data_IF_389499560637
#
_entry.id   IF_389499560637
#
_cell.length_a   1.000
_cell.length_b   1.000
_cell.length_c   1.000
_cell.angle_alpha   90.00
_cell.angle_beta   90.00
_cell.angle_gamma   90.00
#
_symmetry.space_group_name_H-M   'P 1'
#
loop_
_entity.id
_entity.type
_entity.pdbx_description
1 polymer ?
#
# COMPACT_ATOMS: atom_id res chain seq x y z
N UNK A 1 10.28 1.75 19.93
CA UNK A 1 10.77 3.11 19.99
C UNK A 1 11.46 2.98 18.24
N UNK A 2 13.00 2.38 18.60
CA UNK A 2 13.63 2.52 17.53
C UNK A 2 13.10 1.20 16.19
N UNK A 3 12.99 -0.03 16.70
CA UNK A 3 12.21 -0.43 15.29
C UNK A 3 11.81 -0.29 15.02
N UNK A 4 10.49 0.33 16.03
CA UNK A 4 9.45 1.14 14.75
C UNK A 4 9.57 2.23 14.14
N UNK A 5 11.04 3.29 14.57
CA UNK A 5 11.04 3.83 13.34
C UNK A 5 11.97 3.10 11.96
N UNK A 6 12.66 2.31 12.40
CA UNK A 6 13.21 1.83 11.20
C UNK A 6 12.43 0.94 10.25
N UNK A 7 11.25 0.36 10.94
CA UNK A 7 9.91 -0.58 10.20
C UNK A 7 9.63 0.96 9.41
N UNK A 8 9.21 1.93 9.75
CA UNK A 8 8.50 3.18 9.09
C UNK A 8 9.87 3.70 7.87
N UNK A 9 11.09 3.91 8.15
CA UNK A 9 12.06 3.99 7.39
C UNK A 9 12.00 3.00 6.12
N UNK A 10 12.05 1.88 6.35
CA UNK A 10 11.82 0.65 5.29
C UNK A 10 10.78 0.99 4.58
N UNK A 11 9.72 1.05 4.65
CA UNK A 11 8.38 1.62 4.15
C UNK A 11 8.98 2.57 3.03
N UNK A 12 9.03 4.12 4.07
CA UNK A 12 9.10 5.43 3.25
C UNK A 12 9.92 5.15 2.86
N UNK A 13 11.24 4.63 2.92
CA UNK A 13 12.52 4.75 1.74
C UNK A 13 12.15 4.25 0.34
N UNK A 14 11.28 3.42 0.56
CA UNK A 14 10.67 2.25 -0.69
C UNK A 14 9.59 2.73 -0.90
N UNK A 15 9.15 3.48 -1.04
CA UNK A 15 7.75 4.46 -1.40
C UNK A 15 7.46 3.99 -2.92
N UNK A 16 8.52 4.63 -3.40
CA UNK A 16 7.84 4.80 -4.81
C UNK A 16 7.94 3.33 -5.65
N UNK A 17 8.79 2.18 -4.95
CA UNK A 17 8.89 1.00 -5.67
C UNK A 17 7.63 -0.05 -5.41
N UNK A 18 7.58 0.48 -3.75
CA UNK A 18 5.93 -0.76 -3.66
C UNK A 18 4.76 -0.25 -4.25
N UNK A 19 4.87 1.23 -4.57
CA UNK A 19 3.53 1.57 -5.21
C UNK A 19 3.31 1.32 -6.91
N UNK A 20 5.01 1.65 -7.61
CA UNK A 20 4.74 1.23 -8.58
C UNK A 20 4.67 -0.78 -8.94
N UNK A 21 5.59 -0.91 -8.50
CA UNK A 21 5.23 -2.70 -8.29
C UNK A 21 3.72 -3.54 -7.79
N UNK A 22 3.22 -2.59 -6.83
CA UNK A 22 1.49 -3.17 -7.15
C UNK A 22 0.94 -2.36 -8.06
N UNK A 23 0.82 -1.69 -8.54
CA UNK A 23 0.27 -1.36 -9.75
C UNK A 23 0.53 -1.85 -11.00
N UNK A 24 1.61 -2.43 -10.94
CA UNK A 24 2.60 -2.75 -12.35
C UNK A 24 1.61 -4.53 -11.96
N UNK A 25 1.98 -5.31 -11.01
CA UNK A 25 1.56 -6.35 -10.47
C UNK A 25 0.25 -6.28 -10.99
N UNK A 26 -0.65 -5.42 -10.47
CA UNK A 26 -2.39 -5.37 -10.56
C UNK A 26 -2.54 -5.61 -12.13
N UNK A 27 -2.07 -4.93 -12.80
CA UNK A 27 -1.97 -4.55 -14.18
C UNK A 27 -1.63 -5.68 -14.97
N UNK A 28 -0.65 -6.48 -14.48
CA UNK A 28 -0.08 -7.59 -15.22
C UNK A 28 -1.03 -8.60 -15.09
N UNK A 29 -1.61 -8.74 -13.53
CA UNK A 29 -2.64 -9.82 -13.52
C UNK A 29 -3.92 -9.46 -14.35
N UNK A 30 -4.33 -8.27 -14.75
CA UNK A 30 -5.30 -8.06 -15.75
C UNK A 30 -5.24 -6.75 -16.50
N UNK A 31 -4.77 -7.48 -17.24
CA UNK A 31 -4.28 -6.26 -18.15
C UNK A 31 -5.04 -5.31 -19.09
N UNK A 32 -6.92 -5.65 -19.20
CA UNK A 32 -7.87 -4.43 -19.58
C UNK A 32 -7.58 -3.83 -18.53
N UNK A 33 -7.15 -3.33 -17.51
CA UNK A 33 -7.04 -2.11 -17.00
C UNK A 33 -6.56 -1.46 -17.81
N UNK A 34 -5.52 -1.31 -18.75
CA UNK A 34 -5.17 -0.17 -19.43
C UNK A 34 -5.61 -0.10 -20.65
N UNK A 35 -6.61 -1.25 -21.29
CA UNK A 35 -7.15 -1.03 -22.70
C UNK A 35 -7.82 0.16 -22.53
N UNK A 36 -8.49 0.48 -23.66
CA UNK A 36 -9.86 1.18 -24.07
C UNK A 36 -11.28 0.90 -23.35
N UNK A 37 -11.55 1.95 -22.34
CA UNK A 37 -12.50 1.42 -21.22
C UNK A 37 -11.93 1.37 -20.07
N UNK A 38 -10.85 0.81 -19.84
CA UNK A 38 -10.31 0.37 -18.40
C UNK A 38 -9.93 1.63 -17.26
N UNK A 39 -9.64 1.15 -16.38
CA UNK A 39 -10.21 2.56 -15.27
C UNK A 39 -8.53 2.91 -15.33
N UNK A 40 -7.42 2.56 -15.81
CA UNK A 40 -5.73 2.88 -15.64
C UNK A 40 -5.67 3.19 -17.08
N UNK A 41 -6.42 3.79 -18.01
CA UNK A 41 -6.57 4.15 -19.04
C UNK A 41 -7.21 5.41 -18.93
N UNK A 42 -6.11 6.53 -19.55
CA UNK A 42 -5.25 7.20 -20.17
C UNK A 42 -4.21 7.50 -18.97
N UNK A 43 -3.01 7.97 -19.55
CA UNK A 43 -1.93 8.22 -18.54
C UNK A 43 -2.38 9.77 -17.39
N UNK A 44 -3.44 9.92 -17.53
CA UNK A 44 -4.25 10.69 -16.17
C UNK A 44 -4.91 9.87 -15.29
N UNK A 45 -5.46 8.87 -15.85
CA UNK A 45 -5.91 8.15 -14.57
C UNK A 45 -5.05 6.79 -14.32
N UNK A 46 -3.96 6.58 -15.15
CA UNK A 46 -2.79 5.70 -14.72
C UNK A 46 -2.31 6.74 -13.31
N UNK A 47 -2.07 7.87 -13.11
CA UNK A 47 -1.14 8.89 -12.68
C UNK A 47 -2.07 8.65 -11.62
N UNK A 48 -3.43 9.07 -11.57
CA UNK A 48 -4.48 8.89 -10.32
C UNK A 48 -4.54 7.41 -9.42
N UNK A 49 -3.98 6.79 -10.33
CA UNK A 49 -4.65 5.04 -9.53
C UNK A 49 -2.72 5.02 -8.74
N UNK A 50 -1.63 5.62 -9.33
CA UNK A 50 -0.30 5.49 -8.81
C UNK A 50 -0.52 6.71 -7.61
N UNK A 51 -1.09 7.73 -7.66
CA UNK A 51 -1.33 8.70 -6.46
C UNK A 51 -2.16 8.43 -5.46
N UNK A 52 -3.00 7.24 -5.46
CA UNK A 52 -4.06 7.23 -4.69
C UNK A 52 -3.24 5.79 -4.03
N UNK A 53 -2.57 4.96 -4.20
CA UNK A 53 -1.15 3.86 -4.37
C UNK A 53 -0.58 4.40 -3.12
N UNK A 54 0.23 5.84 -3.89
CA UNK A 54 0.75 6.29 -2.59
C UNK A 54 0.33 6.90 -1.61
N UNK A 55 -0.60 7.36 -1.77
CA UNK A 55 -1.65 8.56 -0.71
C UNK A 55 -1.90 7.17 0.41
N UNK A 56 -2.50 6.38 0.21
CA UNK A 56 -2.76 4.68 0.93
C UNK A 56 -1.42 4.41 1.65
N UNK A 57 -0.24 4.20 0.53
CA UNK A 57 0.77 3.61 1.86
C UNK A 57 1.32 4.43 2.78
N UNK A 58 1.10 6.06 2.75
CA UNK A 58 1.44 7.03 3.32
C UNK A 58 0.63 7.10 4.74
N UNK A 59 -0.44 6.90 4.62
CA UNK A 59 -1.29 6.81 5.50
C UNK A 59 -1.21 5.49 6.38
N UNK A 60 -1.01 4.56 5.97
CA UNK A 60 -0.46 3.03 6.73
C UNK A 60 0.73 3.13 7.21
N UNK A 61 1.96 4.13 6.50
CA UNK A 61 2.86 3.97 7.41
C UNK A 61 2.79 5.10 8.49
N UNK A 62 2.00 6.05 8.47
CA UNK A 62 1.92 6.96 9.40
C UNK A 62 1.25 6.31 10.63
N UNK A 63 0.02 4.98 10.07
CA UNK A 63 -0.41 4.12 10.99
C UNK A 63 0.19 3.49 11.55
N UNK A 64 1.30 2.99 11.25
CA UNK A 64 2.54 2.25 11.80
C UNK A 64 3.35 3.27 12.98
N UNK A 65 3.59 4.50 12.27
CA UNK A 65 4.34 5.45 13.31
C UNK A 65 3.61 5.76 14.58
N UNK A 66 2.49 6.13 14.56
CA UNK A 66 1.47 6.49 15.60
C UNK A 66 1.64 5.55 16.65
N UNK A 67 1.82 4.07 15.68
CA UNK A 67 0.88 2.66 16.54
C UNK A 67 -0.67 2.87 16.54
N UNK A 68 -1.13 3.68 15.71
CA UNK A 68 -2.73 3.88 15.95
C UNK A 68 -3.64 3.99 14.45
N UNK A 69 -4.47 3.70 14.37
CA UNK A 69 -5.28 3.98 13.08
C UNK A 69 -6.08 4.91 12.42
N UNK A 70 -7.01 6.09 13.71
CA UNK A 70 -7.67 6.63 13.80
C UNK A 70 -7.80 7.43 12.63
N UNK A 71 -6.73 8.35 12.49
CA UNK A 71 -6.05 9.18 10.71
C UNK A 71 -6.04 8.04 9.91
N UNK A 72 -5.90 6.84 9.54
CA UNK A 72 -5.76 5.96 8.83
C UNK A 72 -7.95 6.01 8.36
N UNK A 73 -8.37 6.14 9.45
CA UNK A 73 -10.10 5.66 8.94
C UNK A 73 -10.50 6.84 8.88
N UNK A 74 -10.47 8.08 9.61
CA UNK A 74 -11.14 8.94 9.59
C UNK A 74 -10.39 10.03 8.29
N UNK A 75 -9.63 10.14 7.83
CA UNK A 75 -8.94 10.99 6.70
C UNK A 75 -8.69 10.13 5.30
N UNK A 76 -8.69 8.91 5.60
CA UNK A 76 -8.23 8.21 4.15
C UNK A 76 -9.24 7.28 3.69
N UNK A 77 -10.04 6.34 4.51
CA UNK A 77 -10.94 5.32 4.61
C UNK A 77 -12.22 5.63 4.30
N UNK A 78 -12.82 6.93 5.23
CA UNK A 78 -13.98 7.12 5.13
C UNK A 78 -14.84 7.75 4.09
N UNK A 79 -15.33 7.05 3.59
CA UNK A 79 -16.10 7.66 2.12
C UNK A 79 -15.32 7.09 0.71
N UNK A 80 -14.20 6.39 1.52
CA UNK A 80 -13.02 6.15 0.33
C UNK A 80 -14.11 5.07 -1.22
N UNK A 81 -15.02 4.18 -0.48
CA UNK A 81 -15.65 3.05 -1.04
C UNK A 81 -16.36 3.51 -2.25
N UNK A 82 -17.79 4.99 -1.48
CA UNK A 82 -18.19 5.15 -2.00
C UNK A 82 -17.87 6.39 -3.56
N UNK A 83 -16.79 6.87 -2.99
CA UNK A 83 -15.66 7.65 -4.31
C UNK A 83 -15.50 6.91 -4.70
N UNK A 84 -14.74 5.68 -4.93
CA UNK A 84 -14.38 4.36 -6.16
C UNK A 84 -15.38 4.37 -6.79
N UNK A 85 -16.81 3.96 -5.91
CA UNK A 85 -18.03 3.62 -7.07
C UNK A 85 -18.40 4.58 -7.69
N UNK A 86 -18.83 5.46 -7.34
CA UNK A 86 -18.87 6.59 -8.23
C UNK A 86 -17.84 7.37 -9.41
N UNK A 87 -16.58 6.43 -9.56
CA UNK A 87 -15.97 6.80 -10.36
C UNK A 87 -15.83 5.60 -11.29
N UNK A 88 -16.42 4.87 -10.94
CA UNK A 88 -16.39 3.42 -11.61
C UNK A 88 -15.02 2.41 -11.17
N UNK A 89 -13.81 2.65 -10.16
CA UNK A 89 -12.57 1.99 -9.64
C UNK A 89 -13.30 1.04 -9.50
N UNK A 90 -12.51 -0.20 -10.08
CA UNK A 90 -12.77 -1.54 -9.71
C UNK A 90 -12.22 -1.95 -8.60
N UNK A 91 -12.75 -2.35 -7.80
CA UNK A 91 -12.91 -2.99 -5.96
C UNK A 91 -11.79 -4.28 -6.11
N UNK A 92 -12.17 -5.02 -6.64
CA UNK A 92 -11.23 -5.55 -7.17
C UNK A 92 -9.76 -6.26 -7.25
N UNK A 93 -9.56 -5.11 -8.47
CA UNK A 93 -8.10 -4.76 -8.76
C UNK A 93 -7.76 -3.78 -7.49
N UNK A 94 -9.14 -2.79 -6.75
CA UNK A 94 -7.78 -2.07 -6.21
C UNK A 94 -7.41 -2.91 -4.75
N UNK A 95 -7.92 -3.80 -4.36
CA UNK A 95 -7.90 -4.84 -3.34
C UNK A 95 -6.46 -5.05 -3.34
N UNK A 96 -6.83 -5.64 -4.95
CA UNK A 96 -5.05 -6.81 -5.36
C UNK A 96 -3.93 -5.78 -5.09
N UNK A 97 -3.54 -4.58 -5.64
CA UNK A 97 -2.72 -3.70 -5.45
C UNK A 97 -2.40 -3.30 -4.20
N UNK A 98 -3.67 -3.43 -3.03
CA UNK A 98 -3.48 -2.82 -1.20
C UNK A 98 -3.04 -4.29 -0.70
N UNK A 99 -2.91 -5.89 -1.11
CA UNK A 99 -2.56 -6.60 -0.88
C UNK A 99 -0.95 -7.28 -1.67
N UNK A 100 -0.73 -6.62 -2.94
CA UNK A 100 0.67 -6.36 -3.15
C UNK A 100 1.45 -5.57 -2.35
N UNK A 101 0.65 -4.17 -2.44
CA UNK A 101 1.98 -3.49 -0.99
C UNK A 101 1.81 -4.02 -0.10
N UNK A 102 0.73 -4.27 0.83
CA UNK A 102 0.76 -5.64 1.94
C UNK A 102 2.21 -6.54 2.17
N UNK A 103 2.26 -7.13 1.22
CA UNK A 103 3.44 -7.88 0.87
C UNK A 103 4.55 -7.63 0.94
N UNK A 104 4.76 -6.32 -0.19
CA UNK A 104 6.35 -5.93 -0.15
C UNK A 104 6.29 -5.12 1.27
N UNK A 105 5.31 -4.21 1.92
CA UNK A 105 5.96 -3.65 3.16
C UNK A 105 6.48 -4.79 4.37
N UNK A 106 5.21 -6.13 4.42
CA UNK A 106 5.76 -7.20 5.22
C UNK A 106 7.41 -7.69 4.99
N UNK A 107 7.61 -8.10 3.52
CA UNK A 107 8.80 -8.38 3.18
C UNK A 107 9.90 -7.23 3.75
N UNK A 108 9.87 -5.71 3.65
CA UNK A 108 10.65 -4.78 3.66
C UNK A 108 10.69 -4.73 5.84
N UNK A 109 9.55 -4.81 5.94
CA UNK A 109 9.80 -4.62 7.73
C UNK A 109 10.60 -5.75 8.07
N UNK A 110 10.44 -6.88 7.56
CA UNK A 110 11.25 -8.10 8.02
C UNK A 110 12.88 -8.56 7.38
N UNK A 111 13.19 -7.33 6.48
CA UNK A 111 14.41 -7.44 5.86
C UNK A 111 14.67 -8.52 4.80
N UNK A 112 13.11 -9.14 4.59
CA UNK A 112 13.30 -10.29 3.63
C UNK A 112 13.46 -10.13 1.74
N UNK A 113 12.53 -8.41 1.50
CA UNK A 113 12.59 -8.21 0.33
C UNK A 113 14.16 -8.95 -0.72
N UNK A 114 13.82 -9.31 -1.55
CA UNK A 114 14.62 -9.95 -2.67
C UNK A 114 15.63 -8.59 -2.98
N UNK A 115 15.43 -7.76 -3.01
CA UNK A 115 16.61 -6.29 -3.42
C UNK A 115 16.59 -5.36 -2.13
N UNK A 116 17.31 -4.19 -2.09
CA UNK A 116 17.64 -3.31 -1.42
C UNK A 116 17.14 -3.67 0.44
N UNK A 117 17.95 -5.16 0.62
CA UNK A 117 18.32 -5.30 2.05
C UNK A 117 19.29 -4.00 2.66
N UNK A 118 18.60 -3.92 3.99
CA UNK A 118 19.57 -2.76 4.88
C UNK A 118 20.55 -3.26 6.01
N UNK A 119 21.20 -2.99 6.21
CA UNK A 119 21.78 -3.84 7.06
C UNK A 119 21.39 -3.31 8.63
N UNK A 120 20.59 -4.22 9.35
CA UNK A 120 19.79 -4.27 10.24
C UNK A 120 20.68 -4.74 11.73
N UNK A 121 20.54 -4.09 13.08
CA UNK A 121 20.83 -4.79 14.14
C UNK A 121 19.93 -6.07 13.99
N UNK A 122 20.63 -7.53 14.37
CA UNK A 122 20.26 -8.92 14.78
C UNK A 122 18.55 -8.00 15.54
N UNK A 123 17.57 -9.19 15.86
CA UNK A 123 16.01 -8.62 16.00
C UNK A 123 15.06 -9.43 15.05
N UNK A 124 13.78 -9.47 15.78
CA UNK A 124 12.51 -9.92 16.16
C UNK A 124 11.82 -8.32 15.11
N UNK A 125 11.18 -8.15 14.00
CA UNK A 125 10.40 -7.46 13.69
C UNK A 125 8.76 -8.02 13.30
N UNK A 126 8.51 -9.10 13.55
CA UNK A 126 7.27 -9.87 13.28
C UNK A 126 6.30 -9.07 13.69
N UNK A 127 6.29 -8.39 15.01
CA UNK A 127 4.93 -7.87 15.87
C UNK A 127 4.69 -6.38 14.79
N UNK A 128 5.70 -5.94 14.42
CA UNK A 128 5.28 -4.51 13.66
C UNK A 128 5.07 -4.97 12.04
N UNK A 129 5.42 -6.14 11.56
CA UNK A 129 5.06 -6.74 9.99
C UNK A 129 3.68 -7.05 10.09
N UNK A 130 3.26 -7.63 11.39
CA UNK A 130 1.57 -7.84 11.56
C UNK A 130 0.80 -6.85 12.17
N UNK A 131 1.45 -5.66 12.88
CA UNK A 131 0.47 -4.31 12.97
C UNK A 131 0.63 -3.55 11.57
N UNK A 132 1.51 -3.59 11.18
CA UNK A 132 1.29 -3.02 9.69
C UNK A 132 0.46 -3.86 8.63
N UNK A 133 0.46 -4.99 8.55
CA UNK A 133 -0.39 -5.75 7.74
C UNK A 133 -1.83 -5.62 8.36
N UNK A 134 -2.44 -5.17 9.28
CA UNK A 134 -3.69 -5.15 9.93
C UNK A 134 -4.21 -3.60 9.44
N UNK A 135 -3.14 -2.68 9.06
CA UNK A 135 -3.64 -1.49 8.80
C UNK A 135 -3.93 -2.13 7.38
N UNK A 136 -3.23 -2.42 6.36
CA UNK A 136 -3.84 -2.98 5.14
C UNK A 136 -4.80 -3.58 5.20
N UNK A 137 -5.47 -4.74 6.09
CA UNK A 137 -6.56 -5.48 6.26
C UNK A 137 -7.85 -4.57 6.65
N UNK A 138 -7.70 -3.38 7.09
CA UNK A 138 -8.04 -2.28 6.99
C UNK A 138 -8.66 -1.70 5.91
N UNK A 139 -7.60 -0.62 5.02
CA UNK A 139 -7.90 -0.38 3.68
C UNK A 139 -8.88 -1.53 2.82
N UNK A 140 -8.03 -3.20 2.75
CA UNK A 140 -8.99 -3.98 2.27
C UNK A 140 -10.33 -3.99 2.22
N UNK A 141 -10.73 -3.64 3.57
CA UNK A 141 -12.40 -3.95 3.75
C UNK A 141 -13.00 -2.73 3.72
N UNK A 142 -12.53 -1.54 3.30
CA UNK A 142 -13.25 -0.17 2.79
C UNK A 142 -12.83 -0.05 1.92
N UNK A 143 -12.18 -0.63 1.00
CA UNK A 143 -12.85 -0.30 -0.99
C UNK A 143 -13.42 -1.19 -1.31
#
# INVERSE_FOLDING_TARGET
GNKRLDSVNYIVSNASCIVSDAVSGMICENPGLIAPGGNCYTNRRMAACLRDGEIILRYVSYALLAGDSSVLEDRCLNGLKETYVALGVPSNSSVRAVTIMKAAVTAFINNTASQRKVEVASGDCSALAAEAATYFDKVGSSI
#
